data_IF_346045313875
#
_entry.id   IF_346045313875
#
_cell.length_a   1.000
_cell.length_b   1.000
_cell.length_c   1.000
_cell.angle_alpha   90.00
_cell.angle_beta   90.00
_cell.angle_gamma   90.00
#
_symmetry.space_group_name_H-M   'P 1'
#
loop_
_entity.id
_entity.type
_entity.pdbx_description
1 polymer ?
#
# COMPACT_ATOMS: atom_id res chain seq x y z
N UNK A 1 -57.61 3.28 0.29
CA UNK A 1 -57.91 3.58 1.79
C UNK A 1 -56.07 3.84 2.22
N UNK A 2 -55.96 5.33 2.83
CA UNK A 2 -54.41 5.60 3.57
C UNK A 2 -53.65 5.54 2.05
N UNK A 3 -53.31 6.25 1.11
CA UNK A 3 -52.94 7.82 1.49
C UNK A 3 -50.96 7.72 2.03
N UNK A 4 -50.40 8.87 0.46
CA UNK A 4 -49.11 8.84 0.65
C UNK A 4 -48.99 10.37 1.41
N UNK A 5 -47.81 10.34 2.13
CA UNK A 5 -47.43 12.15 2.88
C UNK A 5 -46.08 11.97 2.13
N UNK A 6 -45.92 13.23 1.62
CA UNK A 6 -44.67 13.94 0.67
C UNK A 6 -44.96 14.77 1.98
N UNK A 7 -43.22 14.84 2.14
CA UNK A 7 -42.73 16.06 3.20
C UNK A 7 -42.48 17.35 1.48
N UNK A 8 -42.60 18.56 2.03
CA UNK A 8 -42.89 19.84 1.86
C UNK A 8 -42.85 21.19 2.55
N UNK A 9 -41.92 21.87 2.42
CA UNK A 9 -41.79 23.52 2.58
C UNK A 9 -42.30 23.95 3.84
N UNK A 10 -41.25 24.26 4.85
CA UNK A 10 -40.81 25.44 4.67
C UNK A 10 -41.31 27.15 4.37
N UNK A 11 -41.45 27.84 5.34
CA UNK A 11 -40.51 29.36 5.13
C UNK A 11 -40.92 30.48 6.26
N UNK A 12 -40.21 31.21 7.26
CA UNK A 12 -39.75 32.64 7.58
C UNK A 12 -40.96 33.16 8.77
N UNK A 13 -39.92 33.55 9.53
CA UNK A 13 -40.19 35.07 10.38
C UNK A 13 -40.94 36.14 10.12
N UNK A 14 -41.04 36.55 11.75
CA UNK A 14 -41.31 38.49 11.61
C UNK A 14 -41.20 38.84 13.23
N UNK A 15 -39.89 39.67 12.87
CA UNK A 15 -39.59 40.34 14.50
C UNK A 15 -40.77 41.53 14.84
N UNK A 16 -40.52 41.61 16.02
CA UNK A 16 -40.61 43.00 16.44
C UNK A 16 -40.77 42.24 18.36
N UNK A 17 -40.30 43.41 19.44
CA UNK A 17 -39.95 44.68 19.35
C UNK A 17 -40.20 45.63 20.29
N UNK A 18 -39.09 45.99 21.24
CA UNK A 18 -39.26 46.63 22.08
C UNK A 18 -39.11 45.99 24.17
N UNK A 19 -38.84 46.40 24.90
CA UNK A 19 -37.88 47.52 25.39
C UNK A 19 -37.70 46.86 27.16
N UNK A 20 -36.75 47.27 27.92
CA UNK A 20 -36.59 47.46 29.28
C UNK A 20 -35.63 46.95 29.92
N UNK A 21 -34.95 47.47 30.77
CA UNK A 21 -33.72 48.17 31.09
C UNK A 21 -33.27 46.76 32.27
N UNK A 22 -31.51 46.65 32.12
CA UNK A 22 -31.11 46.09 33.30
C UNK A 22 -29.93 46.72 34.07
N UNK A 23 -30.41 47.00 35.21
CA UNK A 23 -28.91 47.95 35.96
C UNK A 23 -27.77 46.51 36.35
N UNK A 24 -26.27 47.17 35.97
CA UNK A 24 -25.49 46.42 35.99
C UNK A 24 -24.72 46.57 37.42
N UNK A 25 -24.87 45.33 38.23
CA UNK A 25 -23.81 45.25 39.76
C UNK A 25 -23.00 44.75 39.87
N UNK A 26 -21.76 45.52 40.02
CA UNK A 26 -20.04 44.80 40.23
C UNK A 26 -20.15 44.53 41.68
N UNK A 27 -19.30 43.32 42.15
CA UNK A 27 -18.60 42.95 43.13
C UNK A 27 -18.17 41.77 43.61
N UNK A 28 -16.82 41.35 42.96
CA UNK A 28 -15.92 40.72 43.46
C UNK A 28 -15.69 39.16 44.28
N UNK A 29 -14.77 38.53 44.18
CA UNK A 29 -14.79 36.99 44.10
C UNK A 29 -14.17 37.06 45.93
N UNK A 30 -14.70 36.26 46.55
CA UNK A 30 -13.70 35.53 47.89
C UNK A 30 -14.33 33.85 47.86
N UNK A 31 -13.18 33.58 48.94
CA UNK A 31 -12.40 32.37 48.36
C UNK A 31 -13.86 30.87 49.82
N UNK A 32 -13.49 29.38 49.47
CA UNK A 32 -13.88 28.25 50.24
C UNK A 32 -14.01 28.41 51.44
N UNK A 33 -14.97 27.28 52.24
CA UNK A 33 -15.34 26.94 53.39
C UNK A 33 -15.56 25.87 53.09
N UNK A 34 -15.10 24.19 53.63
CA UNK A 34 -15.29 23.36 53.80
C UNK A 34 -16.91 23.09 54.96
N UNK A 35 -17.61 22.19 54.33
CA UNK A 35 -18.47 21.82 55.18
C UNK A 35 -18.81 20.09 55.20
N UNK A 36 -18.14 19.86 56.09
CA UNK A 36 -18.55 18.02 56.32
C UNK A 36 -19.63 17.47 57.42
N UNK A 37 -20.71 17.39 55.89
CA UNK A 37 -22.13 16.81 56.20
C UNK A 37 -21.78 15.50 56.86
N UNK A 38 -21.84 14.64 57.81
CA UNK A 38 -22.18 13.57 58.31
C UNK A 38 -23.57 12.78 58.07
N UNK A 39 -23.55 12.08 57.03
CA UNK A 39 -24.79 11.63 56.56
C UNK A 39 -24.91 9.78 57.49
N UNK A 40 -26.09 9.67 58.00
CA UNK A 40 -26.08 8.39 58.46
C UNK A 40 -26.04 7.10 57.66
N UNK A 41 -25.66 6.09 58.37
CA UNK A 41 -25.75 5.14 57.74
C UNK A 41 -26.90 4.10 57.42
N UNK A 42 -27.51 4.02 56.37
CA UNK A 42 -28.59 2.85 56.23
C UNK A 42 -27.74 1.18 55.96
N UNK A 43 -27.75 0.95 56.92
CA UNK A 43 -27.71 -1.14 57.00
C UNK A 43 -28.62 -1.30 55.22
N UNK A 44 -28.00 -1.69 54.25
CA UNK A 44 -28.42 -2.43 53.36
C UNK A 44 -27.87 -2.95 52.44
N UNK A 45 -26.53 -2.57 52.17
CA UNK A 45 -25.74 -3.07 51.09
C UNK A 45 -24.34 -3.69 51.55
N UNK A 46 -23.94 -5.16 52.13
CA UNK A 46 -22.69 -5.75 52.15
C UNK A 46 -22.10 -5.70 51.68
N UNK A 47 -20.40 -5.02 51.24
CA UNK A 47 -19.64 -5.70 49.95
C UNK A 47 -19.35 -6.93 50.21
N UNK A 48 -19.69 -7.93 48.89
CA UNK A 48 -19.01 -9.06 49.64
C UNK A 48 -17.45 -9.04 49.19
N UNK A 49 -16.58 -9.66 50.75
CA UNK A 49 -15.48 -9.96 50.18
C UNK A 49 -14.73 -11.01 49.62
N UNK A 50 -13.78 -10.69 49.29
CA UNK A 50 -12.47 -11.56 48.47
C UNK A 50 -12.96 -12.70 48.52
N UNK A 51 -13.22 -13.10 47.37
CA UNK A 51 -12.93 -14.66 46.79
C UNK A 51 -11.70 -13.72 45.69
N UNK A 52 -10.60 -14.39 45.84
CA UNK A 52 -9.26 -14.13 45.42
C UNK A 52 -9.72 -14.88 43.84
N UNK A 53 -9.90 -13.75 42.90
CA UNK A 53 -10.10 -14.08 41.36
C UNK A 53 -8.83 -14.12 40.62
N UNK A 54 -8.47 -15.25 40.61
CA UNK A 54 -7.52 -15.84 39.61
C UNK A 54 -7.00 -14.70 38.60
N UNK A 55 -5.70 -14.48 38.45
CA UNK A 55 -5.17 -13.53 37.91
C UNK A 55 -5.66 -13.82 36.08
N UNK A 56 -6.53 -12.71 36.05
CA UNK A 56 -7.02 -13.09 34.80
C UNK A 56 -5.91 -12.21 33.93
N UNK A 57 -5.68 -12.46 33.30
CA UNK A 57 -4.45 -11.45 31.95
C UNK A 57 -5.44 -10.70 31.65
N UNK A 58 -5.98 -9.35 32.60
CA UNK A 58 -6.04 -8.21 32.00
C UNK A 58 -5.39 -7.63 30.69
N UNK A 59 -5.67 -7.74 29.64
CA UNK A 59 -5.42 -7.43 27.68
C UNK A 59 -5.74 -6.22 28.95
N UNK A 60 -4.33 -5.59 27.93
CA UNK A 60 -3.91 -3.49 28.36
C UNK A 60 -5.17 -3.16 27.10
N UNK A 61 -5.19 -1.84 27.05
CA UNK A 61 -5.80 -1.07 26.65
C UNK A 61 -5.98 -1.07 25.31
N UNK A 62 -5.01 -0.87 24.54
CA UNK A 62 -4.20 -0.87 23.22
C UNK A 62 -4.53 -2.83 23.01
N UNK A 63 -4.56 -3.68 23.67
CA UNK A 63 -4.52 -5.42 23.21
C UNK A 63 -6.11 -5.10 23.05
N UNK A 64 -6.82 -4.88 23.44
CA UNK A 64 -8.29 -4.99 23.86
C UNK A 64 -8.51 -4.44 22.40
N UNK A 65 -8.30 -3.09 22.31
CA UNK A 65 -8.41 -1.85 21.07
C UNK A 65 -8.31 -2.99 19.46
N UNK A 66 -7.04 -3.04 19.51
CA UNK A 66 -6.47 -3.86 18.63
C UNK A 66 -7.34 -5.35 17.90
N UNK A 67 -7.64 -5.98 19.56
CA UNK A 67 -8.99 -7.30 18.91
C UNK A 67 -10.33 -6.82 17.68
N UNK A 68 -10.78 -5.51 18.76
CA UNK A 68 -11.56 -4.61 18.21
C UNK A 68 -11.75 -4.43 16.79
N UNK A 69 -10.40 -3.83 16.15
CA UNK A 69 -10.33 -3.54 15.28
C UNK A 69 -9.54 -4.88 14.14
N UNK A 70 -9.19 -6.03 14.67
CA UNK A 70 -8.97 -7.46 14.27
C UNK A 70 -10.69 -8.10 13.82
N UNK A 71 -11.41 -7.84 14.65
CA UNK A 71 -12.61 -8.20 14.49
C UNK A 71 -13.37 -7.72 13.63
N UNK A 72 -13.61 -6.61 13.94
CA UNK A 72 -14.13 -5.66 12.87
C UNK A 72 -13.34 -5.56 11.52
N UNK A 73 -11.93 -6.07 11.46
CA UNK A 73 -11.74 -6.43 9.70
C UNK A 73 -12.42 -7.49 9.46
N UNK A 74 -12.14 -8.20 10.24
CA UNK A 74 -12.88 -10.21 9.69
C UNK A 74 -14.17 -9.85 9.34
N UNK A 75 -15.04 -8.63 9.88
CA UNK A 75 -16.33 -8.79 9.39
C UNK A 75 -16.44 -8.05 8.22
N UNK A 76 -15.20 -7.09 8.07
CA UNK A 76 -15.35 -6.49 6.60
C UNK A 76 -15.14 -7.24 5.41
N UNK A 77 -14.15 -8.40 5.90
CA UNK A 77 -13.13 -9.01 4.79
C UNK A 77 -14.48 -10.40 4.29
N UNK A 78 -15.17 -10.39 5.10
CA UNK A 78 -16.24 -11.58 5.15
C UNK A 78 -17.32 -11.35 4.31
N UNK A 79 -17.61 -9.66 4.69
CA UNK A 79 -18.48 -8.97 3.83
C UNK A 79 -18.59 -8.39 2.17
N UNK A 80 -17.07 -8.06 2.08
CA UNK A 80 -16.14 -8.02 0.97
C UNK A 80 -15.93 -9.14 -0.26
N UNK A 81 -16.10 -10.39 0.76
CA UNK A 81 -15.96 -11.22 -0.26
C UNK A 81 -17.39 -11.92 -0.83
N UNK A 82 -18.65 -11.68 -0.15
CA UNK A 82 -19.65 -11.71 -0.26
C UNK A 82 -20.19 -10.75 -1.42
N UNK A 83 -19.44 -9.79 -1.69
CA UNK A 83 -19.87 -8.81 -2.16
C UNK A 83 -19.08 -8.42 -4.04
N UNK A 84 -17.43 -10.01 -3.65
CA UNK A 84 -17.07 -10.14 -4.88
C UNK A 84 -17.57 -11.13 -5.41
N UNK A 85 -19.27 -11.56 -5.25
CA UNK A 85 -19.33 -12.35 -6.25
C UNK A 85 -20.23 -11.90 -7.31
N UNK A 86 -20.76 -10.88 -7.22
CA UNK A 86 -21.34 -10.65 -8.22
C UNK A 86 -20.50 -8.83 -8.73
N UNK A 87 -20.83 -9.03 -10.21
CA UNK A 87 -20.48 -7.42 -10.97
C UNK A 87 -21.37 -6.52 -10.18
N UNK A 88 -20.72 -4.82 -10.09
CA UNK A 88 -21.68 -3.83 -10.48
C UNK A 88 -22.80 -4.21 -11.60
N UNK A 89 -24.38 -4.02 -11.28
CA UNK A 89 -25.41 -3.79 -12.39
C UNK A 89 -24.82 -2.34 -12.97
N UNK A 90 -24.62 -2.71 -14.22
CA UNK A 90 -24.72 -1.15 -14.99
C UNK A 90 -25.64 -0.83 -15.20
N UNK A 91 -26.07 0.04 -15.84
CA UNK A 91 -26.99 0.87 -16.74
C UNK A 91 -27.04 0.48 -18.04
N UNK A 92 -27.70 0.27 -19.25
CA UNK A 92 -27.61 -0.11 -20.37
C UNK A 92 -26.68 1.35 -20.99
N UNK A 93 -25.35 0.99 -21.33
CA UNK A 93 -24.54 2.17 -21.29
C UNK A 93 -24.65 2.30 -23.21
N UNK A 94 -24.63 3.23 -23.71
CA UNK A 94 -24.80 3.33 -24.98
C UNK A 94 -23.51 3.51 -25.53
N UNK A 95 -23.98 3.58 -26.98
CA UNK A 95 -22.27 3.34 -28.16
C UNK A 95 -21.81 5.11 -28.47
N UNK A 96 -22.65 6.06 -28.24
CA UNK A 96 -22.76 7.25 -27.63
C UNK A 96 -20.79 7.39 -27.48
N UNK A 97 -20.11 8.61 -28.66
CA UNK A 97 -19.06 9.39 -27.64
C UNK A 97 -19.25 9.46 -26.27
N UNK A 98 -19.90 10.13 -25.58
CA UNK A 98 -20.11 10.56 -24.01
C UNK A 98 -20.35 9.45 -23.22
N UNK A 99 -20.77 8.26 -23.44
CA UNK A 99 -21.24 7.07 -22.75
C UNK A 99 -19.82 6.44 -22.90
N UNK A 100 -18.96 6.33 -24.30
CA UNK A 100 -17.74 5.56 -24.18
C UNK A 100 -16.40 6.65 -23.54
N UNK A 101 -16.44 7.73 -23.54
CA UNK A 101 -15.76 8.14 -22.53
C UNK A 101 -16.03 8.82 -20.92
N UNK A 102 -17.24 8.79 -20.27
CA UNK A 102 -17.40 8.61 -19.37
C UNK A 102 -16.88 6.72 -18.80
N UNK A 103 -17.06 5.74 -19.68
CA UNK A 103 -16.66 4.49 -19.67
C UNK A 103 -15.16 4.44 -19.24
N UNK A 104 -14.49 4.95 -20.41
CA UNK A 104 -12.77 4.82 -20.28
C UNK A 104 -12.46 5.68 -18.81
N UNK A 105 -13.08 7.37 -19.03
CA UNK A 105 -12.82 7.97 -17.66
C UNK A 105 -13.10 6.97 -15.90
N UNK A 106 -14.44 6.48 -15.94
CA UNK A 106 -14.58 5.80 -14.78
C UNK A 106 -13.64 4.78 -14.56
N UNK A 107 -13.29 4.24 -15.56
CA UNK A 107 -12.35 2.73 -15.79
C UNK A 107 -11.47 3.32 -15.13
N UNK A 108 -10.58 4.59 -15.35
CA UNK A 108 -9.24 4.45 -15.31
C UNK A 108 -9.33 5.32 -13.59
N UNK A 109 -10.26 6.56 -13.42
CA UNK A 109 -10.34 6.52 -11.96
C UNK A 109 -10.31 5.62 -11.09
N UNK A 110 -11.58 4.63 -11.06
CA UNK A 110 -11.43 3.03 -10.52
C UNK A 110 -10.30 2.48 -10.01
N UNK A 111 -9.37 2.33 -11.55
CA UNK A 111 -8.09 2.13 -11.36
C UNK A 111 -6.97 2.76 -10.18
N UNK A 112 -6.81 4.25 -10.56
CA UNK A 112 -5.61 4.68 -10.03
C UNK A 112 -6.46 4.44 -8.18
N UNK A 113 -8.13 4.60 -8.03
CA UNK A 113 -8.37 4.36 -6.75
C UNK A 113 -8.39 3.28 -6.15
N UNK A 114 -8.33 1.83 -6.97
CA UNK A 114 -7.33 0.41 -6.28
C UNK A 114 -6.18 0.32 -6.04
N UNK A 115 -5.17 0.94 -6.92
CA UNK A 115 -4.12 1.24 -7.16
C UNK A 115 -3.43 1.83 -5.60
N UNK A 116 -4.27 3.14 -5.33
CA UNK A 116 -3.79 3.85 -4.05
C UNK A 116 -4.18 3.01 -2.90
N UNK A 117 -5.37 2.54 -2.70
CA UNK A 117 -5.89 1.85 -1.63
C UNK A 117 -5.06 0.40 -1.40
N UNK A 118 -4.47 0.05 -2.45
CA UNK A 118 -3.70 -1.36 -2.53
C UNK A 118 -2.66 -0.76 -1.65
N UNK A 119 -1.93 0.32 -2.06
CA UNK A 119 -0.67 0.84 -1.93
C UNK A 119 -0.88 1.24 -0.37
N UNK A 120 -1.96 1.84 0.02
CA UNK A 120 -2.19 1.87 1.65
C UNK A 120 -2.08 0.69 2.64
N UNK A 121 -2.94 -0.45 2.15
CA UNK A 121 -2.94 -1.94 2.88
C UNK A 121 -1.59 -2.52 2.56
N UNK A 122 -0.92 -2.25 1.80
CA UNK A 122 -0.03 -2.74 1.51
C UNK A 122 0.93 -1.79 2.58
N UNK A 123 1.42 -0.68 2.48
CA UNK A 123 1.63 -0.09 3.46
C UNK A 123 1.86 -0.61 4.85
N UNK A 124 0.30 -0.88 5.44
CA UNK A 124 -0.16 -0.92 6.72
C UNK A 124 0.50 -2.25 6.87
N UNK A 125 0.93 -3.42 6.17
CA UNK A 125 0.65 -4.62 6.16
C UNK A 125 2.36 -4.54 6.67
N UNK A 126 2.82 -3.76 6.03
CA UNK A 126 4.60 -3.93 6.46
C UNK A 126 4.78 -2.94 7.47
N UNK A 127 4.19 -2.29 8.26
CA UNK A 127 3.70 -1.45 9.12
C UNK A 127 3.43 -2.99 10.14
N UNK A 128 2.37 -3.31 10.26
CA UNK A 128 2.34 -4.79 11.09
C UNK A 128 3.25 -5.61 11.07
N UNK A 129 4.12 -6.00 10.13
CA UNK A 129 5.25 -6.90 10.17
C UNK A 129 6.43 -6.13 10.95
N UNK A 130 6.52 -4.87 10.59
CA UNK A 130 7.68 -3.75 11.69
C UNK A 130 7.22 -3.88 12.74
N UNK A 131 6.26 -3.05 13.60
CA UNK A 131 5.65 -3.03 14.91
C UNK A 131 5.03 -4.78 15.42
N UNK A 132 5.46 -5.64 15.11
CA UNK A 132 5.31 -7.18 15.65
C UNK A 132 7.27 -7.23 15.75
N UNK A 133 7.63 -6.58 16.22
CA UNK A 133 8.97 -7.51 16.70
C UNK A 133 9.11 -8.32 18.13
N UNK A 134 9.92 -9.39 18.12
CA UNK A 134 9.59 -9.84 19.12
C UNK A 134 10.48 -9.81 20.35
N UNK A 135 10.94 -8.57 20.84
CA UNK A 135 12.02 -7.68 21.96
C UNK A 135 10.37 -7.03 23.03
N UNK A 136 10.05 -6.58 21.58
CA UNK A 136 9.11 -5.20 21.80
C UNK A 136 7.70 -5.38 21.01
N UNK A 137 6.45 -5.51 21.45
CA UNK A 137 5.25 -5.60 20.44
C UNK A 137 4.25 -4.45 20.50
N UNK A 138 4.40 -3.40 19.65
CA UNK A 138 3.99 -1.80 19.47
C UNK A 138 2.19 -2.12 19.21
N UNK A 139 1.77 -2.64 20.28
CA UNK A 139 -0.11 -2.81 19.82
C UNK A 139 -0.75 -2.09 19.27
N UNK A 140 -0.06 -0.43 19.25
CA UNK A 140 -0.67 0.82 19.06
C UNK A 140 -0.69 0.73 17.69
N UNK A 141 0.54 0.80 17.29
CA UNK A 141 0.95 0.75 15.84
C UNK A 141 0.37 -0.27 14.62
N UNK A 142 0.33 -1.51 15.64
CA UNK A 142 -0.47 -2.89 14.91
C UNK A 142 -1.59 -2.51 14.60
N UNK A 143 -2.35 -1.56 15.81
CA UNK A 143 -3.59 -1.05 15.69
C UNK A 143 -3.94 0.01 14.81
N UNK A 144 -3.32 0.21 14.71
CA UNK A 144 -3.56 1.66 13.62
C UNK A 144 -3.20 1.11 12.20
N UNK A 145 -2.40 0.23 12.34
CA UNK A 145 -2.12 -0.21 10.90
C UNK A 145 -3.12 -1.20 10.37
N UNK A 146 -3.90 -2.60 11.35
CA UNK A 146 -4.98 -2.83 10.81
C UNK A 146 -6.18 -2.30 10.47
N UNK A 147 -6.47 -1.39 11.88
CA UNK A 147 -7.55 -0.45 11.41
C UNK A 147 -7.41 0.37 9.75
N UNK A 148 -6.56 0.99 9.07
CA UNK A 148 -6.20 1.03 8.04
C UNK A 148 -6.44 0.52 6.78
N UNK A 149 -6.63 -1.11 6.74
CA UNK A 149 -6.23 -2.06 6.37
C UNK A 149 -7.99 -2.00 6.40
N UNK A 150 -8.68 -2.19 7.49
CA UNK A 150 -10.17 -2.33 7.87
C UNK A 150 -10.76 -1.28 6.79
N UNK A 151 -10.46 -0.20 7.10
CA UNK A 151 -11.05 1.18 5.79
C UNK A 151 -11.07 0.86 4.44
N UNK A 152 -10.11 0.59 4.34
CA UNK A 152 -9.83 0.32 2.57
C UNK A 152 -10.18 -1.14 1.89
N UNK A 153 -10.81 -1.77 2.51
CA UNK A 153 -11.08 -2.72 2.07
C UNK A 153 -12.53 -2.64 1.15
N UNK A 154 -13.68 -1.86 1.82
CA UNK A 154 -14.64 -1.29 1.40
C UNK A 154 -14.82 -0.82 -0.16
N UNK A 155 -13.91 0.10 -0.47
CA UNK A 155 -13.11 0.59 -1.04
C UNK A 155 -12.84 -0.27 -2.46
N UNK A 156 -11.10 -1.24 -2.23
CA UNK A 156 -10.90 -1.19 -3.34
C UNK A 156 -12.20 -2.98 -3.52
N UNK A 157 -13.41 -3.15 -2.98
CA UNK A 157 -14.27 -4.25 -3.23
C UNK A 157 -15.36 -3.35 -3.83
N UNK A 158 -15.64 -2.39 -3.57
CA UNK A 158 -16.92 -1.64 -4.55
C UNK A 158 -15.96 -0.86 -6.01
N UNK A 159 -15.00 -0.14 -6.25
CA UNK A 159 -14.47 -0.03 -7.23
C UNK A 159 -13.44 -1.16 -8.40
N UNK A 160 -13.10 -2.56 -7.85
CA UNK A 160 -12.81 -3.84 -8.01
C UNK A 160 -14.73 -4.33 -9.03
N UNK A 161 -15.12 -4.14 -8.46
CA UNK A 161 -16.69 -4.85 -8.89
C UNK A 161 -17.42 -3.85 -10.13
N UNK A 162 -16.88 -2.39 -9.81
CA UNK A 162 -17.00 -1.80 -11.31
C UNK A 162 -16.57 -1.75 -11.96
N UNK A 163 -14.63 -1.93 -11.88
CA UNK A 163 -14.29 -2.10 -13.39
C UNK A 163 -14.08 -3.81 -13.67
N UNK A 164 -14.69 -4.49 -12.99
CA UNK A 164 -14.90 -5.80 -13.69
C UNK A 164 -16.56 -5.75 -14.58
N UNK A 165 -17.08 -4.55 -14.03
CA UNK A 165 -18.13 -4.65 -14.98
C UNK A 165 -18.03 -3.90 -16.11
N UNK A 166 -17.30 -3.15 -16.22
CA UNK A 166 -16.57 -2.22 -17.23
C UNK A 166 -16.07 -2.79 -18.31
N UNK A 167 -15.05 -3.87 -17.97
CA UNK A 167 -13.99 -4.71 -18.63
C UNK A 167 -15.18 -5.30 -20.05
N UNK A 168 -14.24 -5.06 -21.06
CA UNK A 168 -14.62 -5.29 -22.17
C UNK A 168 -15.37 -7.34 -22.42
N UNK A 169 -14.12 -7.37 -21.72
CA UNK A 169 -13.92 -9.06 -21.63
C UNK A 169 -14.25 -9.71 -20.33
N UNK A 170 -15.54 -10.88 -20.33
CA UNK A 170 -15.89 -10.91 -18.74
C UNK A 170 -15.35 -11.67 -18.22
N UNK A 171 -14.29 -12.48 -19.10
CA UNK A 171 -13.30 -13.58 -18.45
C UNK A 171 -12.31 -13.04 -17.66
N UNK A 172 -11.75 -11.87 -17.97
CA UNK A 172 -11.36 -11.24 -17.22
C UNK A 172 -11.57 -10.46 -16.14
N UNK A 173 -13.02 -10.03 -15.97
CA UNK A 173 -13.59 -9.09 -15.39
C UNK A 173 -13.65 -10.48 -13.60
N UNK A 174 -14.73 -11.42 -14.24
CA UNK A 174 -13.97 -12.69 -13.27
C UNK A 174 -13.33 -13.19 -12.43
N UNK A 175 -11.45 -13.23 -13.26
CA UNK A 175 -10.58 -13.34 -12.97
C UNK A 175 -10.32 -12.13 -12.34
N UNK A 176 -10.40 -10.41 -12.17
CA UNK A 176 -10.15 -9.69 -11.34
C UNK A 176 -10.97 -10.08 -9.98
N UNK A 177 -12.51 -10.59 -10.18
CA UNK A 177 -13.01 -10.83 -8.93
C UNK A 177 -12.48 -11.95 -8.35
N UNK A 178 -11.63 -13.03 -8.68
CA UNK A 178 -11.59 -13.82 -7.79
C UNK A 178 -10.04 -13.34 -7.43
N UNK A 179 -9.14 -12.81 -7.89
CA UNK A 179 -7.64 -12.26 -7.79
C UNK A 179 -8.33 -11.42 -6.07
N UNK A 180 -8.93 -10.36 -6.32
CA UNK A 180 -9.54 -9.80 -5.01
C UNK A 180 -10.29 -10.66 -4.04
N UNK A 181 -10.84 -12.03 -4.03
CA UNK A 181 -10.91 -12.76 -2.86
C UNK A 181 -9.85 -13.30 -2.45
N UNK A 182 -9.02 -13.68 -3.19
CA UNK A 182 -7.58 -14.27 -2.38
C UNK A 182 -7.08 -13.22 -2.04
N UNK A 183 -7.05 -12.36 -2.20
CA UNK A 183 -6.48 -11.08 -1.28
C UNK A 183 -7.10 -10.91 -0.67
N UNK A 184 -8.72 -10.94 -0.09
CA UNK A 184 -9.33 -10.80 1.08
C UNK A 184 -9.14 -12.06 2.06
N UNK A 185 -8.91 -13.29 1.55
CA UNK A 185 -8.24 -14.23 2.28
C UNK A 185 -6.87 -14.09 3.00
N UNK A 186 -6.15 -13.41 2.38
CA UNK A 186 -4.92 -13.53 2.57
C UNK A 186 -4.82 -12.43 3.67
N UNK A 187 -5.57 -11.69 3.89
CA UNK A 187 -5.83 -10.25 4.59
C UNK A 187 -6.17 -10.82 5.55
N UNK A 188 -7.64 -11.75 5.86
CA UNK A 188 -8.21 -12.55 6.83
C UNK A 188 -7.06 -13.53 7.58
N UNK A 189 -6.19 -14.21 7.11
CA UNK A 189 -4.74 -14.57 7.69
C UNK A 189 -3.88 -13.63 8.44
N UNK A 190 -3.86 -12.74 7.31
CA UNK A 190 -2.99 -11.87 8.11
C UNK A 190 -3.23 -11.29 9.36
N UNK A 191 -4.59 -10.86 9.67
CA UNK A 191 -5.49 -10.20 10.70
C UNK A 191 -5.70 -11.11 12.10
N UNK A 192 -5.67 -13.14 11.70
CA UNK A 192 -5.79 -14.02 12.67
C UNK A 192 -4.08 -13.82 13.30
N UNK A 193 -3.18 -13.95 12.22
CA UNK A 193 -1.93 -14.10 12.95
C UNK A 193 -0.95 -12.85 13.59
N UNK A 194 -2.38 -11.55 13.57
CA UNK A 194 -1.77 -10.43 14.39
C UNK A 194 -2.14 -10.17 15.49
N UNK A 195 -3.05 -11.20 15.93
CA UNK A 195 -3.58 -11.39 17.02
C UNK A 195 -2.92 -11.37 18.51
N UNK A 196 -3.14 -10.63 19.25
CA UNK A 196 -1.97 -10.03 20.66
C UNK A 196 -1.77 -11.24 21.20
N UNK A 197 -2.92 -12.58 21.38
CA UNK A 197 -2.57 -13.58 22.32
C UNK A 197 -2.30 -15.04 21.20
N UNK A 198 -1.75 -14.66 19.96
CA UNK A 198 -1.23 -15.56 19.01
C UNK A 198 -0.53 -16.36 19.71
N UNK A 199 -0.88 -18.09 19.44
CA UNK A 199 0.09 -18.66 19.89
C UNK A 199 1.29 -19.37 18.53
N UNK A 200 1.22 -18.40 17.63
CA UNK A 200 1.58 -19.46 16.56
C UNK A 200 2.70 -18.21 16.05
N UNK A 201 3.99 -19.50 15.86
CA UNK A 201 5.06 -18.32 15.36
C UNK A 201 5.28 -17.36 14.33
N UNK A 202 6.06 -16.67 14.66
CA UNK A 202 6.03 -15.41 13.80
C UNK A 202 6.31 -15.54 12.43
N UNK A 203 6.61 -16.58 11.96
CA UNK A 203 6.84 -16.72 10.60
C UNK A 203 5.95 -16.54 9.63
N UNK A 204 4.32 -17.27 10.55
CA UNK A 204 2.65 -17.26 9.96
C UNK A 204 2.63 -16.38 9.95
N UNK A 205 3.01 -15.01 10.63
CA UNK A 205 2.31 -13.72 9.72
C UNK A 205 3.60 -12.92 8.70
N UNK A 206 4.67 -13.89 8.59
CA UNK A 206 5.78 -13.06 7.84
C UNK A 206 5.09 -13.82 6.55
N UNK A 207 4.66 -15.19 6.24
CA UNK A 207 3.80 -15.75 5.54
C UNK A 207 2.47 -15.24 4.90
N UNK A 208 2.11 -14.62 5.67
CA UNK A 208 0.38 -13.69 5.62
C UNK A 208 0.72 -12.73 4.86
N UNK A 209 1.76 -12.26 5.70
CA UNK A 209 1.89 -10.91 5.06
C UNK A 209 2.24 -10.89 2.98
N UNK A 210 2.93 -11.81 2.92
CA UNK A 210 3.96 -12.77 1.59
C UNK A 210 2.50 -12.81 0.66
N UNK A 211 1.80 -13.52 1.18
CA UNK A 211 0.28 -13.30 0.41
C UNK A 211 -0.21 -12.61 -0.02
N UNK A 212 -0.58 -11.72 1.14
CA UNK A 212 -1.32 -10.21 0.79
C UNK A 212 0.03 -9.66 -0.13
N UNK A 213 0.89 -9.91 -0.15
CA UNK A 213 1.68 -9.12 -1.55
C UNK A 213 1.39 -9.66 -2.76
N UNK A 214 1.30 -10.55 -2.56
CA UNK A 214 1.27 -11.71 -4.12
C UNK A 214 -0.19 -11.93 -4.68
N UNK A 215 -0.94 -11.97 -3.74
CA UNK A 215 -2.33 -11.32 -4.30
C UNK A 215 -2.73 -9.57 -4.58
N UNK A 216 -1.91 -8.76 -3.80
CA UNK A 216 -2.38 -7.34 -4.22
C UNK A 216 -1.16 -7.14 -5.21
N UNK A 217 -0.29 -7.82 -6.13
CA UNK A 217 0.31 -7.77 -7.16
C UNK A 217 -0.32 -8.65 -7.96
N UNK A 218 -1.17 -9.34 -7.90
CA UNK A 218 -2.01 -9.87 -9.20
C UNK A 218 -3.13 -9.31 -9.53
N UNK A 219 -3.79 -8.94 -8.40
CA UNK A 219 -4.95 -7.60 -8.68
C UNK A 219 -4.81 -6.19 -9.46
N UNK A 220 -3.03 -6.13 -9.08
CA UNK A 220 -2.70 -4.85 -9.48
C UNK A 220 -2.31 -4.78 -11.71
N UNK A 221 -2.09 -6.29 -11.52
CA UNK A 221 -1.65 -7.25 -13.02
C UNK A 221 -2.79 -7.21 -13.68
N UNK A 222 -3.80 -7.86 -12.96
CA UNK A 222 -5.07 -8.20 -13.44
C UNK A 222 -6.26 -6.97 -14.42
N UNK A 223 -5.50 -5.22 -13.26
CA UNK A 223 -6.33 -3.99 -14.07
C UNK A 223 -5.56 -3.95 -14.76
N UNK A 224 -4.50 -4.08 -15.12
CA UNK A 224 -3.26 -3.23 -16.62
C UNK A 224 -2.69 -2.74 -16.42
N UNK A 225 -2.43 -2.36 -14.44
CA UNK A 225 -1.62 -1.25 -13.56
C UNK A 225 0.15 -1.56 -13.73
N UNK A 226 0.09 -2.90 -14.00
CA UNK A 226 1.07 -3.57 -14.41
C UNK A 226 2.27 -3.02 -15.86
N UNK A 227 3.11 -2.40 -16.01
CA UNK A 227 3.89 -1.99 -16.98
C UNK A 227 5.20 -2.85 -16.94
N UNK A 228 5.39 -3.05 -18.36
CA UNK A 228 6.57 -4.11 -18.34
C UNK A 228 7.76 -3.59 -16.82
N UNK A 229 7.91 -2.23 -17.55
CA UNK A 229 8.92 -1.45 -16.75
C UNK A 229 8.65 -1.48 -15.04
N UNK A 230 7.33 -1.79 -14.58
CA UNK A 230 6.99 -1.82 -13.27
C UNK A 230 7.59 -2.87 -12.63
N UNK A 231 7.49 -4.29 -13.54
CA UNK A 231 7.60 -5.51 -13.17
C UNK A 231 9.16 -5.82 -13.11
N UNK A 232 9.64 -5.21 -14.24
CA UNK A 232 11.34 -5.60 -14.48
C UNK A 232 12.06 -4.45 -12.86
N UNK A 233 11.33 -3.78 -12.10
CA UNK A 233 11.87 -2.64 -11.04
C UNK A 233 11.26 -3.42 -10.11
N UNK A 234 10.09 -4.54 -9.69
CA UNK A 234 9.75 -5.20 -8.76
C UNK A 234 10.61 -6.49 -9.03
N UNK A 235 11.09 -7.27 -9.70
CA UNK A 235 11.54 -8.46 -9.93
C UNK A 235 13.17 -7.87 -9.33
N UNK A 236 13.99 -6.80 -9.65
CA UNK A 236 15.21 -6.14 -9.38
C UNK A 236 15.01 -6.48 -7.66
N UNK A 237 13.85 -5.56 -7.41
CA UNK A 237 13.94 -5.28 -5.94
C UNK A 237 13.62 -6.58 -5.17
N UNK A 238 12.98 -7.09 -5.85
CA UNK A 238 12.92 -9.03 -4.69
C UNK A 238 14.33 -9.38 -5.51
N UNK A 239 15.36 -9.39 -6.11
CA UNK A 239 16.37 -9.78 -6.16
C UNK A 239 17.68 -9.03 -5.19
N UNK A 240 17.25 -7.92 -5.47
CA UNK A 240 18.16 -7.59 -4.18
C UNK A 240 18.21 -7.57 -2.68
N UNK A 241 16.67 -7.78 -2.17
CA UNK A 241 16.04 -8.69 -1.08
C UNK A 241 16.75 -10.06 -0.55
N UNK A 242 16.67 -10.53 -1.87
CA UNK A 242 17.00 -11.65 -1.86
C UNK A 242 18.74 -11.89 -1.42
N UNK A 243 19.52 -11.27 -2.32
CA UNK A 243 21.08 -10.91 -1.63
C UNK A 243 21.22 -10.58 -0.09
N UNK A 244 20.67 -9.61 0.59
CA UNK A 244 20.90 -9.40 1.28
C UNK A 244 20.75 -10.86 1.93
N UNK A 245 19.35 -11.02 2.26
CA UNK A 245 19.15 -12.31 2.83
C UNK A 245 20.19 -13.89 2.85
N UNK A 246 20.91 -13.91 1.74
CA UNK A 246 22.35 -14.53 1.58
C UNK A 246 23.09 -14.10 2.41
N UNK A 247 23.33 -12.93 1.86
CA UNK A 247 24.75 -12.30 2.99
C UNK A 247 24.75 -12.35 3.94
N UNK A 248 23.31 -12.58 4.66
CA UNK A 248 23.32 -12.37 6.17
C UNK A 248 23.18 -13.45 6.23
N UNK A 249 22.91 -14.41 5.58
CA UNK A 249 22.92 -15.73 6.40
C UNK A 249 24.17 -16.41 6.27
N UNK A 250 25.32 -16.13 5.07
CA UNK A 250 26.54 -15.97 5.49
C UNK A 250 27.22 -15.52 6.89
N UNK A 251 26.89 -14.29 6.86
CA UNK A 251 27.26 -13.59 8.36
C UNK A 251 26.69 -14.43 9.65
N UNK A 252 25.30 -14.93 9.71
CA UNK A 252 24.77 -15.87 10.53
C UNK A 252 25.81 -16.76 10.90
N UNK A 253 25.97 -17.80 10.37
CA UNK A 253 26.90 -18.87 9.63
C UNK A 253 27.98 -18.13 10.58
N UNK A 254 28.90 -17.28 10.58
CA UNK A 254 30.24 -16.80 10.65
C UNK A 254 29.78 -16.32 12.66
N UNK A 255 28.98 -16.09 12.72
CA UNK A 255 28.53 -15.77 14.37
C UNK A 255 28.27 -17.63 14.58
N UNK A 256 27.78 -17.99 14.35
CA UNK A 256 27.54 -19.42 15.10
C UNK A 256 29.11 -20.22 15.19
N UNK A 257 29.59 -19.98 14.18
CA UNK A 257 31.14 -20.70 14.49
C UNK A 257 31.88 -19.60 15.64
N UNK A 258 31.76 -18.79 16.04
CA UNK A 258 32.38 -17.63 16.97
C UNK A 258 31.47 -18.49 18.34
N UNK A 259 30.33 -18.52 18.59
CA UNK A 259 29.62 -19.05 19.26
C UNK A 259 29.83 -20.51 19.75
N UNK A 260 30.42 -20.96 19.19
CA UNK A 260 31.07 -22.60 18.83
C UNK A 260 31.95 -22.71 19.54
N UNK A 261 32.89 -21.45 19.49
CA UNK A 261 33.89 -21.52 20.48
C UNK A 261 34.51 -20.65 21.64
N UNK A 262 33.24 -20.00 21.47
CA UNK A 262 33.49 -19.38 22.93
C UNK A 262 32.69 -20.53 23.97
N UNK A 263 34.17 -20.11 25.13
CA UNK A 263 33.81 -21.42 26.74
C UNK A 263 32.78 -20.62 27.19
N UNK A 264 32.36 -19.20 27.43
CA UNK A 264 31.63 -18.40 28.71
C UNK A 264 30.36 -19.00 27.60
N UNK A 265 29.44 -19.30 28.62
CA UNK A 265 28.14 -19.74 27.87
C UNK A 265 26.92 -18.45 27.77
N UNK A 266 26.72 -17.58 29.02
CA UNK A 266 26.56 -16.11 28.69
C UNK A 266 26.80 -15.75 27.09
N UNK A 267 28.20 -15.88 27.26
CA UNK A 267 28.54 -14.68 26.14
C UNK A 267 28.32 -15.62 24.85
N UNK A 268 27.93 -16.71 25.06
CA UNK A 268 27.74 -18.22 23.82
C UNK A 268 26.52 -17.54 23.50
N UNK A 269 25.49 -17.68 25.04
CA UNK A 269 24.08 -17.61 24.16
C UNK A 269 23.80 -16.09 24.06
N UNK A 270 24.12 -14.68 23.88
CA UNK A 270 24.21 -13.45 23.62
C UNK A 270 24.55 -13.75 21.91
N UNK A 271 25.78 -14.63 21.71
CA UNK A 271 25.86 -14.46 20.31
C UNK A 271 24.48 -15.03 19.60
N UNK A 272 24.26 -15.85 20.32
CA UNK A 272 22.82 -16.74 19.28
C UNK A 272 21.57 -15.96 19.59
N UNK A 273 21.82 -15.25 20.26
CA UNK A 273 20.81 -14.27 20.17
C UNK A 273 20.67 -13.68 19.32
N UNK A 274 21.52 -12.41 19.08
CA UNK A 274 22.03 -11.84 18.16
C UNK A 274 22.04 -12.12 17.24
N UNK A 275 22.63 -13.35 16.78
CA UNK A 275 22.33 -13.78 15.18
C UNK A 275 21.15 -14.15 14.87
N UNK A 276 20.01 -14.94 16.55
CA UNK A 276 18.98 -15.37 15.67
C UNK A 276 17.77 -13.75 15.18
N UNK A 277 18.43 -12.61 15.85
CA UNK A 277 17.58 -11.64 15.55
C UNK A 277 18.08 -11.29 14.70
N UNK A 278 19.39 -11.25 14.11
CA UNK A 278 19.52 -10.67 13.09
C UNK A 278 18.78 -11.14 11.33
N UNK A 279 18.94 -12.53 11.91
CA UNK A 279 17.95 -13.38 10.56
C UNK A 279 16.79 -13.25 10.68
N UNK A 280 16.10 -13.01 11.71
CA UNK A 280 14.50 -12.81 12.33
C UNK A 280 14.40 -11.43 10.71
N UNK A 281 15.02 -10.44 11.68
CA UNK A 281 14.98 -9.06 11.08
C UNK A 281 15.02 -8.80 9.35
N UNK A 282 16.00 -10.02 9.04
CA UNK A 282 15.97 -10.37 7.53
C UNK A 282 15.35 -10.79 6.86
N UNK A 283 14.44 -11.92 7.62
CA UNK A 283 13.20 -12.60 6.41
C UNK A 283 12.09 -11.41 6.82
N UNK A 284 11.89 -10.30 8.02
CA UNK A 284 10.91 -9.12 8.55
C UNK A 284 11.40 -8.34 6.57
N UNK A 285 12.48 -7.97 6.51
CA UNK A 285 12.81 -7.37 5.32
C UNK A 285 12.56 -8.40 4.37
N UNK A 286 12.64 -9.05 3.74
CA UNK A 286 12.04 -9.71 2.45
C UNK A 286 10.82 -9.99 2.48
N UNK A 287 9.96 -10.24 3.70
CA UNK A 287 8.64 -10.13 4.16
C UNK A 287 8.43 -8.57 3.22
N UNK A 288 8.54 -7.76 3.76
CA UNK A 288 8.36 -6.19 3.79
C UNK A 288 8.62 -5.84 2.33
N UNK A 289 9.53 -6.22 1.50
CA UNK A 289 9.92 -6.02 0.48
C UNK A 289 8.72 -6.78 -0.88
N UNK A 290 8.31 -8.36 -0.09
CA UNK A 290 7.44 -8.76 -1.24
C UNK A 290 5.89 -7.69 -1.07
N UNK A 291 5.70 -7.62 0.42
CA UNK A 291 4.31 -7.10 0.42
C UNK A 291 4.71 -5.74 -0.48
N UNK A 292 5.29 -4.65 -0.36
CA UNK A 292 5.14 -3.44 -1.11
C UNK A 292 5.55 -3.21 -2.87
N UNK A 293 6.49 -4.23 -2.65
CA UNK A 293 6.96 -4.29 -4.26
C UNK A 293 6.05 -3.75 -5.38
N UNK A 294 4.58 -4.45 -5.19
CA UNK A 294 3.99 -3.86 -6.93
C UNK A 294 3.44 -2.32 -6.35
N UNK A 295 3.76 -1.60 -5.00
CA UNK A 295 3.57 -0.35 -5.14
C UNK A 295 4.43 0.20 -4.31
N UNK A 296 5.76 -0.08 -4.69
CA UNK A 296 7.04 0.75 -4.01
C UNK A 296 6.75 2.24 -5.02
N UNK A 297 6.15 2.55 -5.81
CA UNK A 297 5.76 3.62 -6.15
C UNK A 297 5.12 4.48 -5.50
N UNK A 298 4.70 3.84 -4.26
CA UNK A 298 3.96 4.81 -3.25
C UNK A 298 5.06 5.01 -2.06
N UNK A 299 4.91 6.51 -1.63
CA UNK A 299 6.05 7.18 -0.62
C UNK A 299 5.56 5.97 0.80
N UNK A 300 4.71 5.43 1.17
CA UNK A 300 4.64 5.21 2.66
C UNK A 300 5.07 3.36 2.40
N UNK A 301 5.39 2.69 1.05
CA UNK A 301 5.63 1.62 0.86
C UNK A 301 7.09 1.72 1.20
N UNK A 302 7.66 2.86 0.72
CA UNK A 302 9.41 3.02 0.67
C UNK A 302 9.93 3.02 2.01
N UNK A 303 8.93 4.22 2.79
CA UNK A 303 9.39 4.30 4.28
C UNK A 303 9.25 3.29 5.01
N UNK A 304 8.61 2.51 4.90
CA UNK A 304 8.24 0.93 5.82
C UNK A 304 9.54 0.08 4.72
N UNK A 305 9.92 -0.40 3.87
CA UNK A 305 10.96 -1.02 3.09
C UNK A 305 12.12 0.05 3.67
N UNK A 306 12.59 0.90 3.91
CA UNK A 306 13.55 1.75 4.47
C UNK A 306 13.83 1.92 5.91
N UNK A 307 12.69 1.55 6.58
CA UNK A 307 12.83 1.37 7.44
C UNK A 307 12.95 -0.09 7.93
N UNK A 308 12.52 -1.33 7.82
CA UNK A 308 12.98 -2.53 7.89
C UNK A 308 14.41 -2.61 7.03
N UNK A 309 15.21 -2.19 6.24
CA UNK A 309 16.69 -2.00 6.07
C UNK A 309 17.16 -1.43 7.06
N UNK A 310 16.94 -0.66 7.50
CA UNK A 310 17.53 -0.34 8.86
C UNK A 310 17.99 -1.01 10.11
N UNK A 311 17.02 -1.79 10.41
CA UNK A 311 16.45 -2.37 11.46
C UNK A 311 17.52 -3.26 11.09
N UNK A 312 17.68 -4.26 9.81
CA UNK A 312 18.96 -5.33 9.69
C UNK A 312 20.30 -4.31 9.19
N UNK A 313 20.32 -3.27 9.27
CA UNK A 313 21.55 -2.78 9.78
C UNK A 313 21.66 -2.88 10.83
N UNK A 314 20.74 -2.03 11.86
CA UNK A 314 21.11 -2.05 13.38
C UNK A 314 21.40 -3.77 14.12
N UNK A 315 20.50 -4.54 13.57
CA UNK A 315 21.04 -5.70 14.02
C UNK A 315 22.18 -6.32 14.00
N UNK A 316 22.73 -6.62 12.28
CA UNK A 316 24.06 -6.69 11.73
C UNK A 316 24.84 -5.78 12.70
N UNK A 317 24.92 -4.48 13.03
CA UNK A 317 25.92 -3.71 14.03
C UNK A 317 26.13 -4.18 14.79
N UNK A 318 25.24 -4.88 15.66
CA UNK A 318 24.79 -5.39 17.16
C UNK A 318 25.37 -7.00 17.05
N UNK A 319 25.30 -7.79 16.02
CA UNK A 319 26.06 -8.89 16.29
C UNK A 319 26.95 -8.71 16.09
N UNK A 320 27.54 -7.30 14.94
CA UNK A 320 29.49 -7.89 15.09
C UNK A 320 29.83 -7.14 16.50
N UNK A 321 29.67 -6.26 16.74
CA UNK A 321 30.30 -5.69 18.21
C UNK A 321 29.79 -6.96 19.47
N UNK A 322 28.60 -8.02 19.48
CA UNK A 322 28.57 -8.95 20.37
C UNK A 322 29.51 -10.04 20.15
N UNK A 323 29.99 -10.18 18.86
CA UNK A 323 30.74 -11.15 18.30
C UNK A 323 32.11 -10.89 18.79
N UNK A 324 33.00 -9.38 18.42
CA UNK A 324 34.09 -9.28 18.61
C UNK A 324 34.15 -8.84 19.73
N UNK A 325 33.65 -8.79 21.10
CA UNK A 325 33.66 -9.29 22.25
C UNK A 325 33.78 -10.51 22.75
N UNK A 326 33.05 -11.47 22.19
CA UNK A 326 33.39 -12.92 22.21
C UNK A 326 34.23 -13.66 22.16
N UNK A 327 34.97 -13.19 20.90
CA UNK A 327 36.54 -14.04 21.07
C UNK A 327 37.76 -12.77 20.52
N UNK A 328 38.95 -13.19 21.05
CA UNK A 328 39.92 -12.96 20.37
C UNK A 328 40.46 -13.50 18.99
N UNK A 329 39.95 -14.18 18.70
CA UNK A 329 40.25 -14.95 17.53
C UNK A 329 40.54 -14.29 16.52
N UNK A 330 41.56 -13.84 15.83
CA UNK A 330 41.72 -12.71 14.71
C UNK A 330 41.10 -12.90 13.17
N UNK A 331 41.30 -14.13 13.36
CA UNK A 331 40.93 -14.85 12.16
C UNK A 331 39.09 -14.96 11.88
N UNK A 332 38.76 -14.83 13.15
CA UNK A 332 37.18 -15.37 12.84
C UNK A 332 36.83 -14.00 13.06
N UNK A 333 37.65 -13.08 13.76
CA UNK A 333 36.66 -11.88 13.76
C UNK A 333 37.19 -10.77 12.09
N UNK A 334 37.92 -11.13 11.72
CA UNK A 334 38.14 -10.53 9.99
C UNK A 334 37.45 -11.30 9.16
N UNK A 335 36.66 -12.56 9.46
CA UNK A 335 35.64 -13.42 8.78
C UNK A 335 34.13 -12.62 8.95
N UNK A 336 34.10 -12.42 10.05
CA UNK A 336 33.18 -11.86 10.55
C UNK A 336 32.72 -10.61 9.96
N UNK A 337 33.66 -9.93 9.92
CA UNK A 337 34.10 -8.32 9.45
C UNK A 337 33.67 -8.52 7.81
N UNK A 338 34.44 -8.72 7.12
CA UNK A 338 34.16 -9.07 6.36
C UNK A 338 32.50 -9.39 5.72
N UNK A 339 32.23 -10.30 6.02
CA UNK A 339 30.64 -10.95 5.84
C UNK A 339 29.54 -9.52 6.02
N UNK A 340 30.41 -9.31 7.57
CA UNK A 340 29.13 -7.91 7.79
C UNK A 340 29.04 -6.90 6.37
N UNK A 341 29.83 -6.58 6.44
CA UNK A 341 30.52 -5.51 5.53
C UNK A 341 29.63 -6.06 3.94
N UNK A 342 29.80 -6.75 3.67
CA UNK A 342 28.92 -7.56 2.59
C UNK A 342 27.67 -7.45 2.72
N UNK A 343 26.97 -7.72 3.86
CA UNK A 343 25.76 -7.17 4.32
C UNK A 343 25.32 -5.83 4.08
N UNK A 344 26.39 -4.93 4.16
CA UNK A 344 26.33 -3.68 4.09
C UNK A 344 25.96 -3.50 2.84
N UNK A 345 26.74 -3.99 2.03
CA UNK A 345 27.15 -3.70 0.85
C UNK A 345 25.61 -3.80 0.00
N UNK A 346 25.21 -5.19 0.41
CA UNK A 346 23.72 -5.80 -0.42
C UNK A 346 22.89 -4.71 0.17
N UNK A 347 23.17 -4.04 1.75
CA UNK A 347 22.11 -2.87 1.86
C UNK A 347 21.41 -1.54 1.36
N UNK A 348 22.81 -1.06 1.04
CA UNK A 348 23.60 0.27 0.59
C UNK A 348 22.64 -0.14 -1.28
N UNK A 349 23.01 -0.98 -1.77
CA UNK A 349 22.12 -1.55 -3.68
C UNK A 349 21.09 -1.45 -3.42
N UNK A 350 20.29 -2.34 -2.02
CA UNK A 350 18.77 -2.08 -2.39
C UNK A 350 18.27 -0.75 -2.01
N UNK A 351 18.70 -0.15 -1.39
CA UNK A 351 18.39 1.38 -0.83
C UNK A 351 18.77 1.95 -1.86
N UNK A 352 19.59 2.35 -2.61
CA UNK A 352 20.05 3.23 -3.83
C UNK A 352 18.81 2.78 -4.90
N UNK A 353 17.95 1.08 -5.50
CA UNK A 353 17.89 0.70 -6.17
C UNK A 353 15.73 1.43 -5.90
N UNK A 354 15.64 1.60 -4.49
CA UNK A 354 14.44 2.04 -4.07
C UNK A 354 14.35 3.76 -4.09
N UNK A 355 15.75 4.59 -4.30
CA UNK A 355 16.22 5.99 -4.77
C UNK A 355 15.36 6.45 -6.46
N UNK A 356 16.43 5.11 -6.56
CA UNK A 356 16.09 5.17 -8.28
C UNK A 356 14.75 5.01 -8.61
N UNK A 357 14.09 4.19 -7.94
CA UNK A 357 12.79 4.27 -8.66
C UNK A 357 11.72 5.53 -8.54
N UNK A 358 11.93 6.16 -7.30
CA UNK A 358 11.37 7.43 -7.33
C UNK A 358 11.48 8.38 -8.15
N UNK A 359 13.23 8.56 -8.25
CA UNK A 359 13.56 9.46 -9.83
C UNK A 359 12.75 8.88 -10.34
N UNK A 360 12.86 7.78 -11.07
CA UNK A 360 12.34 7.45 -12.65
C UNK A 360 10.42 7.90 -12.66
N UNK A 361 9.92 7.56 -11.49
CA UNK A 361 8.37 7.95 -11.02
C UNK A 361 8.56 9.40 -11.43
N UNK A 362 9.32 10.59 -10.78
CA UNK A 362 8.90 11.60 -10.88
C UNK A 362 9.16 11.98 -12.42
N UNK A 363 10.64 11.62 -12.61
CA UNK A 363 10.70 12.13 -14.50
C UNK A 363 9.58 11.30 -15.07
N UNK A 364 8.97 10.49 -14.58
CA UNK A 364 7.49 10.11 -15.44
C UNK A 364 6.47 11.09 -15.35
N UNK A 365 6.18 11.31 -14.56
CA UNK A 365 4.67 12.51 -13.90
C UNK A 365 5.34 13.40 -14.66
N UNK A 366 6.40 14.19 -14.96
CA UNK A 366 6.84 15.35 -15.92
C UNK A 366 6.91 15.65 -17.24
N UNK A 367 6.71 14.13 -17.79
CA UNK A 367 6.45 13.25 -18.96
C UNK A 367 5.32 13.31 -19.50
N UNK A 368 3.86 12.92 -18.36
CA UNK A 368 2.97 12.38 -18.39
C UNK A 368 1.97 13.46 -18.74
N UNK A 369 1.96 14.64 -18.38
CA UNK A 369 1.41 15.87 -18.43
C UNK A 369 2.18 17.14 -19.13
N UNK A 370 2.80 16.67 -19.87
CA UNK A 370 3.05 17.34 -21.36
C UNK A 370 2.51 18.49 -21.44
N UNK A 371 1.11 18.48 -21.81
CA UNK A 371 0.04 19.42 -21.91
C UNK A 371 0.26 20.28 -20.39
N UNK A 372 0.34 20.22 -19.06
CA UNK A 372 0.11 21.34 -18.22
C UNK A 372 1.85 22.03 -18.24
N UNK A 373 2.94 21.03 -18.13
CA UNK A 373 4.20 21.20 -18.79
C UNK A 373 4.42 22.77 -19.86
N UNK A 374 3.31 22.62 -21.17
CA UNK A 374 3.06 23.56 -21.89
C UNK A 374 2.56 24.93 -21.53
N UNK A 375 1.33 24.32 -20.76
CA UNK A 375 0.46 25.85 -20.07
C UNK A 375 1.48 26.39 -19.42
N UNK A 376 2.27 25.98 -18.27
CA UNK A 376 3.15 26.30 -17.45
C UNK A 376 4.04 27.28 -17.99
N UNK A 377 5.46 26.51 -19.31
CA UNK A 377 6.16 27.22 -19.57
C UNK A 377 5.63 28.12 -20.14
N UNK A 378 4.69 28.04 -21.15
CA UNK A 378 3.99 29.07 -22.10
C UNK A 378 3.34 30.35 -20.84
N UNK A 379 2.89 30.76 -19.82
CA UNK A 379 2.27 31.50 -19.02
C UNK A 379 3.60 31.89 -18.12
N UNK A 380 4.92 31.57 -17.94
CA UNK A 380 5.83 31.66 -17.21
C UNK A 380 6.40 32.58 -18.17
N UNK A 381 6.51 32.18 -19.64
CA UNK A 381 7.28 32.57 -20.58
C UNK A 381 6.67 33.73 -21.45
N UNK A 382 5.28 33.95 -21.01
CA UNK A 382 4.33 35.60 -21.38
C UNK A 382 4.70 36.33 -19.99
N UNK A 383 4.48 35.72 -19.07
CA UNK A 383 4.75 36.89 -17.68
C UNK A 383 6.18 37.04 -17.40
N UNK A 384 7.56 36.46 -17.79
CA UNK A 384 8.54 37.16 -17.71
C UNK A 384 8.97 38.09 -18.72
N UNK A 385 9.66 39.10 -17.95
CA UNK A 385 10.40 40.34 -18.15
C UNK A 385 11.91 40.04 -18.48
N UNK A 386 12.71 38.77 -18.10
CA UNK A 386 13.82 38.46 -18.45
C UNK A 386 14.14 37.99 -19.78
N UNK A 387 15.16 38.02 -20.08
CA UNK A 387 15.52 37.57 -21.32
C UNK A 387 16.11 36.49 -21.55
N UNK A 388 16.50 36.02 -20.32
CA UNK A 388 17.40 34.80 -20.15
C UNK A 388 16.40 33.73 -19.58
N UNK A 389 15.44 34.17 -18.34
CA UNK A 389 14.72 32.87 -18.33
C UNK A 389 13.64 32.61 -19.14
N UNK A 390 12.86 33.84 -19.94
CA UNK A 390 12.44 33.60 -21.30
C UNK A 390 12.97 32.74 -22.34
N UNK A 391 14.60 32.59 -22.42
CA UNK A 391 15.35 31.17 -23.37
C UNK A 391 14.74 30.37 -22.60
N UNK A 392 15.37 30.32 -21.13
CA UNK A 392 14.89 28.63 -20.81
C UNK A 392 13.83 28.41 -20.66
N UNK A 393 12.32 29.02 -20.01
CA UNK A 393 11.65 28.93 -20.46
C UNK A 393 11.19 28.16 -22.23
N UNK A 394 11.40 29.00 -22.73
CA UNK A 394 11.21 28.42 -24.56
C UNK A 394 11.55 27.30 -24.83
N UNK A 395 12.97 27.10 -24.13
CA UNK A 395 13.45 25.50 -24.49
C UNK A 395 12.90 24.34 -23.78
N UNK A 396 11.88 24.82 -22.38
CA UNK A 396 11.15 23.91 -21.50
C UNK A 396 10.03 23.54 -22.19
N UNK A 397 9.69 24.66 -23.22
CA UNK A 397 8.27 24.72 -23.88
C UNK A 397 8.36 23.94 -24.97
N UNK A 398 9.42 24.11 -25.93
CA UNK A 398 9.51 23.63 -27.02
C UNK A 398 9.72 21.71 -26.88
N UNK A 399 10.55 21.61 -25.78
CA UNK A 399 10.90 19.55 -25.30
C UNK A 399 9.46 19.38 -24.92
N UNK A 400 8.97 20.12 -23.98
CA UNK A 400 7.09 19.74 -23.56
C UNK A 400 6.41 19.53 -24.73
N UNK A 401 6.38 20.25 -25.38
CA UNK A 401 5.39 20.40 -27.06
C UNK A 401 5.79 19.02 -27.91
N UNK A 402 7.09 19.02 -28.17
CA UNK A 402 8.05 17.78 -28.63
C UNK A 402 7.57 16.65 -27.79
N UNK A 403 7.49 16.25 -26.49
CA UNK A 403 6.47 15.20 -25.73
C UNK A 403 5.27 15.15 -26.04
N UNK A 404 4.70 16.33 -26.16
CA UNK A 404 3.18 15.89 -26.46
C UNK A 404 3.02 15.41 -27.76
N UNK A 405 3.42 15.82 -28.57
CA UNK A 405 3.96 15.21 -30.55
C UNK A 405 3.76 13.99 -30.27
N UNK A 406 4.60 13.78 -29.30
CA UNK A 406 4.94 12.14 -29.92
C UNK A 406 4.08 11.27 -28.54
N UNK A 407 3.64 11.91 -27.90
CA UNK A 407 2.49 10.88 -27.01
C UNK A 407 1.02 10.92 -27.78
N UNK A 408 0.87 11.77 -27.97
CA UNK A 408 -0.32 11.95 -29.24
C UNK A 408 0.23 11.34 -30.39
N UNK A 409 1.12 11.08 -30.94
CA UNK A 409 1.41 9.73 -32.05
C UNK A 409 1.24 8.22 -31.72
N UNK A 410 1.94 8.01 -30.64
CA UNK A 410 1.63 6.73 -29.78
C UNK A 410 0.13 6.24 -29.25
N UNK A 411 -0.78 7.47 -29.18
CA UNK A 411 -2.02 7.10 -28.73
C UNK A 411 -2.75 6.76 -30.03
N UNK A 412 -2.64 7.34 -31.26
CA UNK A 412 -2.83 7.03 -32.35
C UNK A 412 -2.63 5.98 -32.84
N UNK A 413 -1.48 5.22 -32.59
CA UNK A 413 -1.21 4.17 -33.33
C UNK A 413 -1.93 2.94 -32.05
N UNK A 414 -2.28 3.02 -30.96
CA UNK A 414 -2.15 2.52 -29.82
C UNK A 414 -4.28 2.21 -30.49
N UNK A 415 -4.76 3.41 -30.58
CA UNK A 415 -5.98 3.54 -31.35
C UNK A 415 -6.39 2.82 -32.60
N UNK A 416 -5.52 3.12 -33.31
CA UNK A 416 -5.31 2.49 -34.91
C UNK A 416 -5.15 0.71 -34.68
N UNK A 417 -4.36 0.00 -33.90
CA UNK A 417 -4.30 -0.85 -33.65
C UNK A 417 -5.24 -1.81 -32.95
N UNK A 418 -6.19 -0.65 -31.72
CA UNK A 418 -7.09 -1.31 -31.25
C UNK A 418 -8.79 -1.22 -32.04
N UNK A 419 -8.61 -0.24 -33.42
CA UNK A 419 -9.62 -0.54 -33.76
C UNK A 419 -9.89 -1.76 -35.18
N UNK A 420 -8.68 -1.53 -35.73
CA UNK A 420 -8.23 -3.00 -36.50
C UNK A 420 -8.28 -3.95 -35.75
N UNK A 421 -8.01 -4.42 -34.44
CA UNK A 421 -8.33 -5.38 -33.75
C UNK A 421 -9.67 -5.57 -33.33
N UNK A 422 -10.78 -4.49 -33.14
CA UNK A 422 -12.18 -4.88 -32.65
C UNK A 422 -13.05 -4.78 -34.17
N UNK A 423 -12.56 -4.50 -35.16
CA UNK A 423 -12.80 -4.92 -36.45
C UNK A 423 -13.11 -6.20 -36.78
N UNK A 424 -11.73 -7.06 -36.39
CA UNK A 424 -11.50 -7.93 -36.68
C UNK A 424 -12.70 -9.38 -36.07
N UNK A 425 -13.00 -8.87 -34.99
CA UNK A 425 -13.58 -9.37 -33.80
C UNK A 425 -14.89 -9.87 -34.06
N UNK A 426 -15.87 -8.80 -34.98
CA UNK A 426 -16.89 -8.68 -35.13
C UNK A 426 -17.13 -9.59 -36.69
N UNK A 427 -16.63 -10.48 -37.25
CA UNK A 427 -16.98 -11.66 -37.86
C UNK A 427 -17.09 -13.05 -37.33
N UNK A 428 -18.17 -13.49 -37.30
CA UNK A 428 -18.14 -14.40 -36.86
C UNK A 428 -18.23 -15.62 -37.93
N UNK A 429 -17.26 -16.58 -38.24
CA UNK A 429 -17.21 -17.27 -39.10
C UNK A 429 -17.06 -16.46 -40.48
N UNK A 430 -15.45 -16.43 -41.44
CA UNK A 430 -15.15 -16.49 -42.69
C UNK A 430 -13.46 -16.38 -42.14
N UNK A 431 -13.00 -17.55 -42.67
CA UNK A 431 -11.58 -17.81 -43.04
C UNK A 431 -10.82 -17.51 -44.03
N UNK A 432 -11.47 -15.68 -44.54
CA UNK A 432 -11.04 -15.16 -45.50
C UNK A 432 -10.82 -14.27 -45.55
N UNK A 433 -9.13 -13.65 -45.73
CA UNK A 433 -8.68 -12.48 -45.65
C UNK A 433 -9.55 -11.24 -46.65
N UNK A 434 -10.24 -10.07 -46.28
CA UNK A 434 -10.84 -9.16 -46.37
C UNK A 434 -10.17 -8.72 -47.48
N UNK A 435 -10.72 -8.31 -49.12
CA UNK A 435 -10.37 -7.54 -50.02
C UNK A 435 -8.97 -6.19 -50.31
N UNK A 436 -8.10 -6.13 -51.02
CA UNK A 436 -7.09 -4.73 -50.75
C UNK A 436 -7.80 -3.74 -50.36
N UNK A 437 -9.60 -3.60 -50.96
CA UNK A 437 -9.88 -2.71 -51.36
C UNK A 437 -10.78 -1.93 -49.62
N UNK A 438 -10.66 -2.71 -49.08
CA UNK A 438 -11.72 -2.57 -47.39
C UNK A 438 -10.23 -2.07 -46.46
N UNK A 439 -9.15 -2.12 -46.65
CA UNK A 439 -7.73 -1.49 -46.21
C UNK A 439 -7.26 -0.12 -46.80
N UNK A 440 -8.28 -0.43 -47.82
CA UNK A 440 -7.88 1.30 -48.57
C UNK A 440 -9.12 2.70 -47.69
N UNK A 441 -10.12 1.70 -47.52
CA UNK A 441 -11.72 2.77 -47.20
C UNK A 441 -11.21 2.82 -45.81
N UNK A 442 -11.43 2.15 -44.96
CA UNK A 442 -10.47 2.00 -43.58
C UNK A 442 -9.00 2.88 -42.76
N UNK A 443 -8.21 3.32 -44.03
CA UNK A 443 -6.89 3.64 -44.07
C UNK A 443 -5.71 2.41 -43.07
N UNK A 444 -6.53 1.22 -42.82
CA UNK A 444 -5.70 0.48 -42.12
C UNK A 444 -4.13 0.03 -43.56
N UNK A 445 -3.36 0.47 -43.40
CA UNK A 445 -2.35 -0.13 -44.48
C UNK A 445 -1.42 -1.25 -44.06
N UNK A 446 -1.49 -2.59 -44.50
CA UNK A 446 -0.73 -3.58 -43.95
C UNK A 446 0.70 -2.97 -44.57
N UNK A 447 1.10 -2.96 -42.80
CA UNK A 447 2.95 -3.18 -42.96
C UNK A 447 3.18 -4.84 -42.82
N UNK A 448 3.02 -4.99 -44.53
CA UNK A 448 3.85 -6.77 -44.39
C UNK A 448 5.79 -6.84 -44.19
N UNK A 449 5.80 -6.68 -42.74
CA UNK A 449 7.61 -7.00 -42.89
C UNK A 449 7.54 -7.75 -43.60
N UNK A 450 8.07 -8.47 -44.70
CA UNK A 450 8.46 -9.58 -45.04
C UNK A 450 10.05 -10.10 -44.71
N UNK A 451 9.89 -10.33 -43.51
CA UNK A 451 10.67 -11.37 -43.22
C UNK A 451 11.80 -12.49 -44.16
N UNK A 452 11.94 -11.48 -45.09
CA UNK A 452 13.19 -12.72 -45.53
C UNK A 452 14.01 -13.74 -45.21
N UNK A 453 13.90 -14.83 -45.21
CA UNK A 453 14.85 -15.80 -44.69
C UNK A 453 15.89 -15.49 -45.90
N UNK A 454 17.25 -15.38 -45.03
CA UNK A 454 18.45 -15.83 -45.50
C UNK A 454 18.92 -15.57 -44.47
#
# INVERSE_FOLDING_TARGET
RVRVERHSIANRTVDAGSDGERPYGTGEMQSVQYGAIVGQVNLAHQPPMLQQTRISSVMSEPQRALLGYISAGQDALNQAEKDLETKVQLPPLGTDPGSLQWREETLDTSKQTVTTHLATMNAATAQVVTASQPDEIDHEAVGAAVSQITQSIPEVTKEVRLIAALMDDDCTGDKLLEATRKLCNAFSDLLKSAEPESKEPRQNLLNAATRVGEASGQVLSTIGEESIESRELHDMLLSLAKAVANTTAALVLKAKSIAAVTEDEGTRNRVIGAASQCALATSQLVACARVVAPTIQSPACREQLEAAAREVAKAVANLAEVCNEATDNQQLRGDLTAAAKDVSKSLADLLEHIKLSTREKARRVENENPVDNVLVATDILVSSTDPQEMIRQAQQLGRATALLIQSIKVKRKDRTIRVCSGSCLRQPNSLLMPPPEWWKRHGCVPVIRTIRPT
#
